data_IF_286760919084
#
_entry.id   IF_286760919084
#
_cell.length_a   1.000
_cell.length_b   1.000
_cell.length_c   1.000
_cell.angle_alpha   90.00
_cell.angle_beta   90.00
_cell.angle_gamma   90.00
#
_symmetry.space_group_name_H-M   'P 1'
#
loop_
_entity.id
_entity.type
_entity.pdbx_description
1 polymer ?
#
# COMPACT_ATOMS: atom_id res chain seq x y z
N UNK A 1 -17.42 19.36 -9.59
CA UNK A 1 -17.60 18.77 -9.28
C UNK A 1 -17.32 16.92 -9.29
N UNK A 2 -16.44 16.50 -9.16
CA UNK A 2 -16.12 15.22 -10.62
C UNK A 2 -16.57 14.37 -9.47
N UNK A 3 -18.11 13.18 -10.48
CA UNK A 3 -18.60 12.54 -9.73
C UNK A 3 -17.87 11.20 -9.38
N UNK A 4 -16.75 10.43 -10.07
CA UNK A 4 -15.71 9.85 -9.61
C UNK A 4 -15.33 9.68 -8.02
N UNK A 5 -14.96 11.46 -7.33
CA UNK A 5 -14.39 11.69 -6.32
C UNK A 5 -15.49 10.92 -5.01
N UNK A 6 -16.54 11.74 -5.43
CA UNK A 6 -17.64 11.31 -4.65
C UNK A 6 -17.96 10.24 -4.36
N UNK A 7 -18.13 9.03 -5.50
CA UNK A 7 -18.33 7.83 -5.69
C UNK A 7 -17.36 6.89 -5.15
N UNK A 8 -16.31 7.49 -5.54
CA UNK A 8 -14.81 6.49 -4.93
C UNK A 8 -15.04 6.51 -3.28
N UNK A 9 -15.13 7.99 -2.58
CA UNK A 9 -14.72 8.29 -1.44
C UNK A 9 -16.03 7.47 -0.90
N UNK A 10 -17.84 7.79 -1.54
CA UNK A 10 -18.46 7.33 -0.73
C UNK A 10 -18.15 5.45 -0.72
N UNK A 11 -17.64 4.72 -1.43
CA UNK A 11 -17.36 3.37 -1.57
C UNK A 11 -16.40 2.64 -0.33
N UNK A 12 -15.32 3.44 -0.58
CA UNK A 12 -14.22 3.33 0.13
C UNK A 12 -13.74 4.13 1.27
N UNK A 13 -14.61 5.22 2.00
CA UNK A 13 -14.49 6.45 2.78
C UNK A 13 -13.88 4.97 4.90
N UNK A 14 -14.38 4.59 4.53
CA UNK A 14 -14.27 3.42 6.03
C UNK A 14 -12.56 2.74 5.68
N UNK A 15 -11.84 3.03 4.39
CA UNK A 15 -10.68 2.05 4.08
C UNK A 15 -9.64 3.01 4.31
N UNK A 16 -10.14 4.49 5.11
CA UNK A 16 -8.83 4.97 4.74
C UNK A 16 -8.75 6.05 6.00
N UNK A 17 -7.39 6.73 6.60
CA UNK A 17 -7.50 7.03 7.62
C UNK A 17 -8.47 8.65 7.84
N UNK A 18 -9.26 9.00 8.51
CA UNK A 18 -10.57 9.99 8.48
C UNK A 18 -9.97 11.39 8.05
N UNK A 19 -8.23 11.63 9.09
CA UNK A 19 -7.19 12.70 8.63
C UNK A 19 -7.35 12.90 7.60
N UNK A 20 -7.11 12.16 6.36
CA UNK A 20 -6.46 12.58 5.81
C UNK A 20 -7.54 12.38 4.28
N UNK A 21 -8.68 12.22 4.44
CA UNK A 21 -10.01 12.22 3.86
C UNK A 21 -10.35 13.55 3.36
N UNK A 22 -9.76 15.33 3.89
CA UNK A 22 -9.57 16.34 3.39
C UNK A 22 -8.71 16.03 1.99
N UNK A 23 -7.52 15.44 2.34
CA UNK A 23 -6.15 15.54 1.28
C UNK A 23 -6.52 14.77 0.16
N UNK A 24 -6.84 13.44 0.26
CA UNK A 24 -7.39 12.85 -0.73
C UNK A 24 -8.58 13.10 -1.37
N UNK A 25 -9.72 13.75 -0.61
CA UNK A 25 -10.53 14.87 -1.73
C UNK A 25 -10.09 15.27 -2.65
N UNK A 26 -9.27 16.26 -2.19
CA UNK A 26 -8.83 17.20 -3.20
C UNK A 26 -7.66 16.63 -4.42
N UNK A 27 -7.07 15.61 -4.08
CA UNK A 27 -6.06 14.96 -4.90
C UNK A 27 -7.34 14.09 -6.40
N UNK A 28 -8.26 13.42 -5.08
CA UNK A 28 -9.03 12.66 -6.36
C UNK A 28 -10.23 13.83 -6.97
N UNK A 29 -10.02 15.02 -6.49
CA UNK A 29 -10.38 16.10 -7.38
C UNK A 29 -9.67 16.48 -8.85
N UNK A 30 -8.71 16.31 -8.80
CA UNK A 30 -7.77 17.07 -9.40
C UNK A 30 -7.39 15.97 -10.75
N UNK A 31 -7.75 14.73 -10.24
CA UNK A 31 -7.93 13.91 -11.84
C UNK A 31 -8.48 13.85 -12.40
N UNK A 32 -8.18 13.45 -14.31
CA UNK A 32 -9.04 13.35 -14.68
C UNK A 32 -9.79 11.93 -15.04
N UNK A 33 -11.05 11.63 -16.03
CA UNK A 33 -11.61 10.43 -16.00
C UNK A 33 -10.91 9.18 -16.22
N UNK A 34 -9.73 9.16 -17.56
CA UNK A 34 -8.49 8.41 -17.14
C UNK A 34 -7.75 7.99 -16.64
N UNK A 35 -7.03 9.19 -15.56
CA UNK A 35 -6.42 8.76 -14.64
C UNK A 35 -7.37 8.09 -13.17
N UNK A 36 -8.38 8.70 -13.06
CA UNK A 36 -9.50 7.58 -12.16
C UNK A 36 -9.41 6.54 -12.55
N UNK A 37 -9.79 6.36 -13.38
CA UNK A 37 -10.13 3.83 -13.72
C UNK A 37 -8.65 3.80 -13.67
N UNK A 38 -7.55 4.31 -13.74
CA UNK A 38 -6.14 3.93 -13.60
C UNK A 38 -5.50 3.92 -12.44
N UNK A 39 -6.19 4.58 -11.52
CA UNK A 39 -6.30 4.78 -9.51
C UNK A 39 -6.70 3.94 -8.88
N UNK A 40 -8.01 3.53 -9.72
CA UNK A 40 -9.28 2.23 -8.94
C UNK A 40 -7.84 0.92 -10.10
N UNK A 41 -7.65 0.42 -10.63
CA UNK A 41 -6.94 -0.63 -11.18
C UNK A 41 -5.55 -0.72 -10.70
N UNK A 42 -5.32 -0.09 -10.50
CA UNK A 42 -3.57 0.26 -9.16
C UNK A 42 -3.79 0.13 -7.89
N UNK A 43 -4.98 0.60 -7.61
CA UNK A 43 -5.07 0.71 -6.22
C UNK A 43 -6.24 -0.15 -5.81
N UNK A 44 -5.37 -1.63 -5.41
CA UNK A 44 -6.90 -2.50 -4.51
C UNK A 44 -6.66 -2.56 -3.16
N UNK A 45 -7.62 -1.29 -3.01
CA UNK A 45 -7.93 -0.79 -1.68
C UNK A 45 -8.67 -2.02 -0.70
N UNK A 46 -7.33 -2.05 0.48
CA UNK A 46 -8.13 -3.71 1.10
C UNK A 46 -9.03 -3.27 2.29
N UNK A 47 -9.56 -4.17 2.61
CA UNK A 47 -10.90 -4.04 3.55
C UNK A 47 -10.26 -3.86 4.97
N UNK A 48 -10.09 -2.75 6.22
CA UNK A 48 -9.83 -3.10 7.15
C UNK A 48 -10.44 -4.03 8.27
N UNK A 49 -11.68 -3.90 8.20
CA UNK A 49 -12.62 -5.10 8.47
C UNK A 49 -12.10 -6.27 8.42
N UNK A 50 -11.81 -6.41 6.85
CA UNK A 50 -11.16 -8.27 6.31
C UNK A 50 -9.91 -8.88 7.22
N UNK A 51 -9.06 -7.42 6.71
CA UNK A 51 -7.70 -7.94 7.97
C UNK A 51 -8.29 -7.97 9.20
N UNK A 52 -8.90 -7.26 10.20
CA UNK A 52 -8.96 -7.56 11.56
C UNK A 52 -9.65 -9.27 11.59
N UNK A 53 -10.58 -9.54 10.52
CA UNK A 53 -10.87 -11.02 10.42
C UNK A 53 -9.78 -12.09 10.44
N UNK A 54 -8.92 -11.78 9.63
CA UNK A 54 -7.80 -12.33 9.11
C UNK A 54 -7.17 -12.43 10.39
N UNK A 55 -6.90 -11.48 11.02
CA UNK A 55 -6.01 -11.71 12.03
C UNK A 55 -6.60 -12.03 13.30
N UNK A 56 -7.76 -11.86 13.56
CA UNK A 56 -8.62 -13.31 14.37
C UNK A 56 -8.70 -14.78 14.46
N UNK A 57 -8.40 -14.73 12.82
CA UNK A 57 -8.49 -16.44 12.85
C UNK A 57 -7.29 -16.69 12.61
N UNK A 58 -6.51 -16.12 12.04
CA UNK A 58 -5.32 -16.08 11.07
C UNK A 58 -4.04 -15.37 12.10
N UNK A 59 -4.32 -14.22 12.73
CA UNK A 59 -3.36 -13.21 13.47
C UNK A 59 -2.22 -13.84 14.66
N UNK A 60 -2.39 -15.40 14.54
CA UNK A 60 -1.09 -15.98 14.99
C UNK A 60 0.23 -16.56 14.30
N UNK A 61 -1.12 -16.96 12.83
CA UNK A 61 0.17 -17.01 11.89
C UNK A 61 0.48 -16.42 10.81
N UNK A 62 0.35 -14.85 11.09
CA UNK A 62 0.87 -13.21 10.80
C UNK A 62 -0.18 -13.26 9.22
N UNK A 63 -1.24 -13.85 9.25
CA UNK A 63 -1.79 -13.50 7.38
C UNK A 63 -2.18 -12.69 7.50
N UNK A 64 -2.49 -11.85 8.47
CA UNK A 64 -3.10 -10.71 8.76
C UNK A 64 -2.32 -9.60 7.83
N UNK A 65 -0.97 -9.59 8.20
CA UNK A 65 -0.04 -8.76 7.72
C UNK A 65 0.55 -9.21 6.53
N UNK A 66 0.37 -10.53 5.69
CA UNK A 66 0.89 -10.59 4.58
C UNK A 66 -0.62 -10.31 3.54
N UNK A 67 -1.56 -9.74 4.20
CA UNK A 67 -2.59 -9.57 3.45
C UNK A 67 -2.81 -8.09 3.14
N UNK A 68 -1.78 -7.45 4.13
CA UNK A 68 -1.44 -6.30 3.56
C UNK A 68 -0.21 -5.52 2.68
N UNK A 69 0.52 -7.03 2.51
CA UNK A 69 1.56 -6.74 1.82
C UNK A 69 3.00 -6.33 2.74
N UNK A 70 2.81 -6.28 4.31
CA UNK A 70 3.50 -6.07 5.00
C UNK A 70 4.41 -7.54 5.70
N UNK A 71 4.83 -7.92 4.40
CA UNK A 71 5.83 -9.57 4.65
C UNK A 71 6.47 -9.66 5.42
N UNK A 72 7.38 -8.47 5.60
CA UNK A 72 8.50 -8.85 6.63
C UNK A 72 8.35 -8.95 8.29
N UNK A 73 7.24 -8.46 8.50
CA UNK A 73 6.56 -8.48 10.35
C UNK A 73 5.41 -9.80 10.38
N UNK A 74 4.89 -10.13 9.03
CA UNK A 74 4.14 -10.97 9.04
C UNK A 74 5.46 -12.47 9.29
N UNK A 75 6.20 -12.47 8.67
CA UNK A 75 7.42 -13.27 8.94
C UNK A 75 8.05 -13.32 10.46
N UNK A 76 7.93 -12.16 10.89
CA UNK A 76 8.51 -11.97 12.29
C UNK A 76 7.51 -12.71 13.40
N UNK A 77 6.45 -12.36 13.48
CA UNK A 77 5.31 -12.76 13.98
C UNK A 77 5.05 -14.14 13.99
N UNK A 78 5.08 -14.55 12.72
CA UNK A 78 5.43 -16.47 12.49
C UNK A 78 6.71 -17.04 13.23
N UNK A 79 7.70 -16.62 12.95
CA UNK A 79 8.95 -16.82 13.80
C UNK A 79 8.98 -16.71 15.57
N UNK A 80 8.37 -15.93 16.32
CA UNK A 80 8.14 -15.19 17.06
C UNK A 80 6.56 -16.59 17.63
N UNK A 81 5.49 -16.82 16.67
CA UNK A 81 4.80 -17.96 17.41
C UNK A 81 4.82 -19.19 17.29
N UNK A 82 5.96 -19.73 16.53
CA UNK A 82 5.82 -20.80 16.58
C UNK A 82 7.52 -21.43 17.43
N UNK A 83 8.44 -20.72 17.42
CA UNK A 83 9.98 -20.84 18.03
C UNK A 83 10.10 -20.19 19.31
N UNK A 84 9.51 -19.35 20.23
CA UNK A 84 9.05 -18.73 21.42
C UNK A 84 9.00 -19.86 21.90
N UNK A 85 7.53 -20.62 21.85
CA UNK A 85 6.86 -21.13 22.71
C UNK A 85 7.65 -23.15 22.82
N UNK A 86 8.90 -22.89 21.51
CA UNK A 86 9.47 -24.42 21.94
C UNK A 86 10.26 -24.09 23.02
N UNK A 87 11.12 -23.04 23.21
CA UNK A 87 12.06 -22.64 23.98
C UNK A 87 11.65 -22.81 25.41
N UNK A 88 10.44 -22.00 25.43
CA UNK A 88 9.97 -21.28 26.75
C UNK A 88 8.82 -22.13 27.55
N UNK A 89 8.45 -23.74 26.58
CA UNK A 89 7.84 -24.26 26.89
C UNK A 89 6.54 -23.88 27.56
N UNK A 90 5.66 -23.04 26.75
CA UNK A 90 4.98 -22.49 25.85
C UNK A 90 4.41 -21.18 27.12
N UNK A 91 5.27 -21.23 28.15
CA UNK A 91 5.19 -19.70 28.87
C UNK A 91 4.89 -18.33 28.04
N UNK A 92 5.63 -18.30 26.77
CA UNK A 92 5.45 -17.64 25.79
C UNK A 92 4.04 -17.31 25.30
N UNK A 93 3.10 -17.98 25.18
CA UNK A 93 1.70 -17.92 24.93
C UNK A 93 1.21 -16.82 25.28
N UNK A 94 1.45 -16.81 26.62
CA UNK A 94 0.51 -15.58 27.62
C UNK A 94 0.61 -14.11 26.72
N UNK A 95 2.71 -14.01 26.53
CA UNK A 95 3.00 -12.65 26.52
C UNK A 95 2.68 -12.68 24.68
N UNK A 96 1.96 -13.73 24.36
CA UNK A 96 1.80 -13.89 22.73
C UNK A 96 0.16 -13.25 22.23
N UNK A 97 -0.20 -13.86 23.60
CA UNK A 97 -1.72 -13.55 23.27
C UNK A 97 -1.85 -12.47 23.33
N UNK A 98 -1.30 -11.32 24.42
CA UNK A 98 -1.30 -9.94 24.50
C UNK A 98 -0.74 -9.13 23.43
N UNK A 99 0.30 -9.70 22.67
CA UNK A 99 0.61 -9.17 21.36
C UNK A 99 -0.31 -9.22 20.36
N UNK A 100 -1.38 -10.21 20.13
CA UNK A 100 -2.05 -10.70 19.49
C UNK A 100 -3.27 -9.62 19.35
N UNK A 101 -3.85 -9.30 20.56
CA UNK A 101 -5.01 -8.15 21.02
C UNK A 101 -4.11 -7.30 20.70
N UNK A 102 -2.94 -6.45 21.30
CA UNK A 102 -2.52 -5.44 20.10
C UNK A 102 -2.63 -4.86 19.18
N UNK A 103 -2.43 -6.33 18.46
CA UNK A 103 -2.26 -6.31 16.82
C UNK A 103 -3.38 -6.03 16.33
N UNK A 104 -4.74 -6.52 17.10
CA UNK A 104 -5.94 -6.24 16.36
C UNK A 104 -6.66 -4.66 16.41
N UNK A 105 -5.76 -3.84 17.24
CA UNK A 105 -5.92 -2.53 16.80
C UNK A 105 -4.81 -1.78 15.74
N UNK A 106 -4.00 -2.26 15.93
CA UNK A 106 -2.91 -1.91 14.91
C UNK A 106 -3.24 -2.19 13.80
N UNK A 107 -3.63 -3.72 13.30
CA UNK A 107 -4.02 -3.74 12.19
C UNK A 107 -5.02 -2.90 11.40
N UNK A 108 -6.02 -2.30 11.96
CA UNK A 108 -7.16 -1.74 11.38
C UNK A 108 -6.17 -0.33 10.69
N UNK A 109 -5.31 -0.02 11.84
CA UNK A 109 -4.83 0.87 11.44
C UNK A 109 -3.75 1.43 10.23
N UNK A 110 -2.57 -0.02 10.53
CA UNK A 110 -1.85 -0.17 9.10
C UNK A 110 -2.87 -0.50 8.51
N UNK A 111 -3.93 -0.91 7.84
CA UNK A 111 -4.76 -1.48 6.70
C UNK A 111 -4.76 0.25 6.06
N UNK A 112 -5.28 0.61 6.67
CA UNK A 112 -5.77 1.89 6.31
C UNK A 112 -4.59 3.05 5.85
N UNK A 113 -3.60 3.43 6.90
CA UNK A 113 -2.27 3.66 5.98
C UNK A 113 -1.90 3.66 4.60
N UNK A 114 -1.70 1.65 4.62
CA UNK A 114 -1.55 0.96 3.07
C UNK A 114 -1.77 1.30 2.63
N UNK A 115 -3.28 1.26 2.71
CA UNK A 115 -4.36 2.11 1.51
C UNK A 115 -3.89 3.12 0.91
N UNK A 116 -4.04 4.43 2.32
CA UNK A 116 -3.48 5.66 1.51
C UNK A 116 -2.05 6.11 0.37
N UNK A 117 -1.02 5.07 1.64
CA UNK A 117 0.34 5.19 0.62
C UNK A 117 0.25 4.39 -0.57
N UNK A 118 -0.58 2.97 -0.83
CA UNK A 118 -1.02 3.12 -2.47
C UNK A 118 -1.24 3.78 -3.17
N UNK A 119 -2.69 4.57 -2.40
CA UNK A 119 -2.73 5.81 -3.66
C UNK A 119 -1.70 6.48 -3.93
N UNK A 120 -1.22 6.67 -2.91
CA UNK A 120 -0.16 7.78 -2.92
C UNK A 120 1.08 7.86 -4.06
N UNK A 121 1.08 6.35 -4.03
CA UNK A 121 2.22 5.83 -4.90
C UNK A 121 2.06 6.25 -6.53
N UNK A 122 0.46 5.40 -6.50
CA UNK A 122 -0.55 5.38 -7.96
C UNK A 122 -0.51 6.57 -8.60
N UNK A 123 -0.82 7.60 -7.52
CA UNK A 123 -0.97 8.68 -8.02
C UNK A 123 0.75 9.93 -8.38
N UNK A 124 1.53 9.62 -7.78
CA UNK A 124 3.16 9.70 -7.90
C UNK A 124 3.57 9.10 -9.03
N UNK A 125 3.16 7.92 -9.44
CA UNK A 125 3.55 7.12 -10.69
C UNK A 125 2.83 7.95 -11.95
N UNK A 126 1.55 8.25 -11.81
CA UNK A 126 0.96 8.72 -13.01
C UNK A 126 0.87 10.09 -13.21
N UNK A 127 1.55 10.90 -12.15
CA UNK A 127 2.15 12.37 -12.28
C UNK A 127 3.56 12.28 -13.29
N UNK A 128 4.55 11.22 -12.70
CA UNK A 128 5.40 10.79 -13.56
C UNK A 128 4.97 9.88 -14.89
N UNK A 129 3.82 10.26 -16.28
CA UNK A 129 3.74 9.64 -17.14
C UNK A 129 4.69 10.07 -18.07
N UNK A 130 4.89 9.80 -19.63
CA UNK A 130 6.09 8.90 -19.93
C UNK A 130 7.25 9.85 -20.28
N UNK A 131 7.00 11.36 -20.46
CA UNK A 131 7.62 12.68 -21.21
C UNK A 131 9.08 12.64 -20.81
N UNK A 132 9.40 12.08 -19.59
CA UNK A 132 10.80 12.26 -19.21
C UNK A 132 11.62 10.84 -20.23
N UNK A 133 10.74 9.86 -20.74
CA UNK A 133 10.91 8.59 -20.98
C UNK A 133 11.83 8.89 -22.92
N UNK A 134 10.72 9.41 -23.04
CA UNK A 134 11.08 10.46 -24.54
C UNK A 134 12.23 11.19 -24.67
N UNK A 135 12.08 12.35 -23.78
CA UNK A 135 13.25 13.56 -23.47
C UNK A 135 14.58 12.61 -23.25
N UNK A 136 14.54 11.57 -22.64
CA UNK A 136 15.60 11.10 -21.99
C UNK A 136 16.28 9.98 -23.32
N UNK A 137 15.19 9.58 -23.96
CA UNK A 137 15.49 8.89 -25.49
C UNK A 137 16.28 9.80 -26.53
N UNK A 138 15.59 11.09 -26.70
CA UNK A 138 15.72 12.20 -28.11
C UNK A 138 17.04 12.29 -27.33
N UNK A 139 17.57 12.56 -26.14
CA UNK A 139 18.76 13.14 -25.55
C UNK A 139 19.46 12.37 -26.01
N UNK A 140 19.54 10.95 -25.99
CA UNK A 140 20.36 9.63 -25.90
C UNK A 140 20.94 9.35 -27.05
N UNK A 141 19.80 9.52 -27.94
CA UNK A 141 20.24 9.20 -29.38
C UNK A 141 20.74 11.01 -30.36
N UNK A 142 20.65 11.74 -29.79
CA UNK A 142 21.22 13.21 -30.40
C UNK A 142 22.84 13.43 -29.26
N UNK A 143 22.73 13.00 -28.46
CA UNK A 143 24.13 12.82 -28.14
C UNK A 143 24.86 11.59 -28.75
N UNK A 144 24.56 10.39 -29.14
CA UNK A 144 24.89 9.31 -29.67
C UNK A 144 25.85 9.93 -30.97
N UNK A 145 24.88 10.17 -31.96
CA UNK A 145 25.05 10.99 -33.36
C UNK A 145 26.66 11.39 -33.41
N UNK A 146 26.35 12.53 -32.76
CA UNK A 146 27.30 13.76 -31.97
C UNK A 146 28.72 13.13 -32.20
N UNK A 147 28.74 11.81 -31.44
CA UNK A 147 29.61 11.17 -30.86
C UNK A 147 30.47 10.04 -32.41
N UNK A 148 29.56 9.86 -33.06
CA UNK A 148 30.18 9.19 -34.47
C UNK A 148 30.53 10.07 -35.38
N UNK A 149 30.02 11.75 -35.54
CA UNK A 149 30.76 12.38 -35.86
C UNK A 149 32.18 12.81 -35.87
N UNK A 150 32.29 12.74 -34.31
CA UNK A 150 33.56 13.34 -34.53
C UNK A 150 35.02 12.19 -34.67
N UNK A 151 34.97 11.00 -34.75
CA UNK A 151 35.85 9.87 -35.15
C UNK A 151 35.65 9.27 -36.54
N UNK A 152 35.72 10.18 -37.68
CA UNK A 152 36.51 10.43 -38.61
C UNK A 152 37.57 11.39 -38.79
#
# INVERSE_FOLDING_TARGET
MSNFTDSFLSANTANFPSEQLPSLRERLSQLDDSQANQVIAATDVKNPTTALILSIFLGGFGVDRFYIGNTGLGIGKLLATLLLPIITFGFSLFFTWIWVVVDWFLIMNATKAANFEAINTALATMTATPETVEVIEEKVEVVAEQVEATEE
#
